data_IF_507769270698
#
_entry.id   IF_507769270698
#
_cell.length_a   1.000
_cell.length_b   1.000
_cell.length_c   1.000
_cell.angle_alpha   90.00
_cell.angle_beta   90.00
_cell.angle_gamma   90.00
#
_symmetry.space_group_name_H-M   'P 1'
#
loop_
_entity.id
_entity.type
_entity.pdbx_description
1 polymer ?
#
# COMPACT_ATOMS: atom_id res chain seq x y z
N UNK A 1 29.70 2.70 -2.89
CA UNK A 1 30.27 1.27 -2.43
C UNK A 1 29.90 0.90 -1.21
N UNK A 2 28.61 0.16 -0.66
CA UNK A 2 28.20 -0.31 0.44
C UNK A 2 28.39 -1.86 0.60
N UNK A 3 28.91 -2.61 0.58
CA UNK A 3 29.01 -4.26 0.61
C UNK A 3 28.11 -4.63 1.84
N UNK A 4 26.85 -4.59 1.88
CA UNK A 4 26.03 -5.44 2.67
C UNK A 4 26.15 -6.83 2.59
N UNK A 5 27.43 -7.78 2.89
CA UNK A 5 27.34 -8.92 2.82
C UNK A 5 26.65 -9.12 3.83
N UNK A 6 25.58 -10.44 4.00
CA UNK A 6 25.58 -10.84 5.43
C UNK A 6 26.79 -11.25 6.50
N UNK A 7 26.65 -11.20 7.46
CA UNK A 7 27.45 -11.91 8.19
C UNK A 7 27.48 -13.38 8.57
N UNK A 8 28.94 -13.80 8.25
CA UNK A 8 28.79 -15.24 8.46
C UNK A 8 28.50 -15.16 10.33
N UNK A 9 28.36 -16.37 10.60
CA UNK A 9 28.30 -16.58 12.04
C UNK A 9 29.40 -17.51 12.48
N UNK A 10 30.03 -15.93 13.38
CA UNK A 10 31.15 -16.92 14.09
C UNK A 10 31.34 -18.43 14.63
N UNK A 11 31.82 -19.17 13.52
CA UNK A 11 31.87 -20.73 13.76
C UNK A 11 32.43 -20.95 15.20
N UNK A 12 31.72 -20.94 16.50
CA UNK A 12 32.50 -21.55 17.88
C UNK A 12 33.73 -22.37 17.51
N UNK A 13 35.11 -22.34 18.37
CA UNK A 13 35.76 -23.00 17.79
C UNK A 13 35.40 -24.66 19.00
N UNK A 14 35.30 -25.68 18.00
CA UNK A 14 34.74 -26.88 17.99
C UNK A 14 33.52 -27.41 17.24
N UNK A 15 32.80 -26.60 16.25
CA UNK A 15 32.24 -26.90 15.61
C UNK A 15 32.26 -26.68 13.94
N UNK A 16 31.82 -28.55 13.67
CA UNK A 16 32.24 -28.52 12.14
C UNK A 16 31.01 -28.41 11.04
N UNK A 17 30.91 -27.81 10.75
CA UNK A 17 29.68 -27.01 10.29
C UNK A 17 29.68 -27.21 8.21
N UNK A 18 29.00 -28.36 8.15
CA UNK A 18 28.84 -28.90 6.70
C UNK A 18 27.26 -29.04 6.33
N UNK A 19 26.65 -27.74 6.24
CA UNK A 19 25.40 -28.22 6.11
C UNK A 19 25.10 -27.25 4.43
N UNK A 20 26.05 -27.29 3.88
CA UNK A 20 26.29 -26.66 2.81
C UNK A 20 26.31 -27.81 1.76
N UNK A 21 27.39 -28.49 1.96
CA UNK A 21 27.69 -29.80 1.40
C UNK A 21 26.67 -31.00 1.67
N UNK A 22 25.91 -31.03 2.77
CA UNK A 22 24.76 -31.95 2.64
C UNK A 22 23.64 -31.20 1.64
N UNK A 23 23.38 -29.95 1.61
CA UNK A 23 22.41 -29.07 1.01
C UNK A 23 22.41 -29.99 -0.40
N UNK A 24 23.44 -29.76 -0.97
CA UNK A 24 24.52 -30.01 -2.23
C UNK A 24 24.20 -31.44 -2.73
N UNK A 25 24.90 -32.64 -1.84
CA UNK A 25 24.43 -34.02 -2.36
C UNK A 25 22.66 -34.26 -1.78
N UNK A 26 22.50 -33.66 -1.50
CA UNK A 26 20.68 -33.76 -1.31
C UNK A 26 19.67 -33.31 -2.57
N UNK A 27 20.66 -32.20 -2.50
CA UNK A 27 19.84 -31.16 -4.37
C UNK A 27 20.46 -31.87 -5.31
N UNK A 28 21.03 -32.63 -5.57
CA UNK A 28 21.45 -33.68 -6.56
C UNK A 28 20.46 -35.23 -6.97
N UNK A 29 19.81 -35.42 -5.84
CA UNK A 29 18.85 -36.09 -6.15
C UNK A 29 17.76 -35.63 -6.56
N UNK A 30 17.13 -34.27 -6.87
CA UNK A 30 16.62 -33.47 -7.51
C UNK A 30 16.63 -33.60 -9.05
N UNK A 31 18.03 -33.68 -9.40
CA UNK A 31 18.50 -33.82 -10.81
C UNK A 31 18.54 -35.17 -11.34
N UNK A 32 18.78 -36.36 -10.24
CA UNK A 32 19.17 -37.53 -10.47
C UNK A 32 17.26 -38.23 -10.74
N UNK A 33 17.24 -38.93 -11.52
CA UNK A 33 15.28 -39.39 -11.61
C UNK A 33 16.07 -41.07 -10.02
N UNK A 34 17.28 -40.92 -10.02
CA UNK A 34 17.95 -42.17 -8.97
C UNK A 34 16.39 -42.06 -7.73
N UNK A 35 16.17 -43.48 -7.31
CA UNK A 35 15.29 -43.50 -5.95
C UNK A 35 14.02 -42.63 -5.87
N UNK A 36 13.62 -42.04 -6.72
CA UNK A 36 12.24 -41.58 -6.91
C UNK A 36 11.54 -42.74 -6.73
N UNK A 37 10.39 -42.31 -5.32
CA UNK A 37 9.10 -43.00 -5.00
C UNK A 37 7.82 -42.11 -5.68
N UNK A 38 7.70 -41.26 -6.15
CA UNK A 38 6.41 -40.27 -6.30
C UNK A 38 6.75 -39.41 -7.45
N UNK A 39 5.81 -39.42 -8.48
CA UNK A 39 5.94 -37.92 -9.63
C UNK A 39 5.08 -37.33 -9.57
N UNK A 40 5.06 -35.90 -9.69
CA UNK A 40 4.04 -35.06 -9.97
C UNK A 40 3.96 -34.43 -11.05
N UNK A 41 2.73 -33.99 -11.99
CA UNK A 41 2.45 -33.97 -13.14
C UNK A 41 1.86 -32.49 -12.62
N UNK A 42 2.62 -31.52 -13.46
CA UNK A 42 2.40 -30.02 -13.56
C UNK A 42 2.28 -29.71 -14.93
N UNK A 43 1.26 -28.93 -15.43
CA UNK A 43 1.64 -28.45 -17.06
C UNK A 43 1.98 -29.56 -18.10
N UNK A 44 1.42 -31.15 -17.60
CA UNK A 44 2.27 -31.84 -18.09
C UNK A 44 3.24 -32.46 -18.42
N UNK A 45 3.85 -31.76 -17.88
CA UNK A 45 5.78 -32.13 -17.10
C UNK A 45 5.64 -32.73 -16.34
N UNK A 46 6.56 -33.91 -15.91
CA UNK A 46 6.85 -34.88 -14.64
C UNK A 46 7.85 -34.38 -14.17
N UNK A 47 7.65 -34.53 -12.71
CA UNK A 47 8.57 -34.62 -11.88
C UNK A 47 8.70 -35.28 -10.73
N UNK A 48 10.01 -36.44 -11.00
CA UNK A 48 10.08 -37.29 -10.31
C UNK A 48 10.52 -36.81 -8.73
N UNK A 49 10.36 -37.24 -7.98
CA UNK A 49 11.09 -36.81 -5.98
C UNK A 49 10.71 -37.63 -5.16
N UNK A 50 11.15 -37.14 -4.41
CA UNK A 50 11.13 -38.28 -3.00
C UNK A 50 10.85 -38.39 -1.79
N UNK A 51 9.55 -39.23 -1.74
CA UNK A 51 8.76 -38.95 -0.80
C UNK A 51 8.81 -38.40 0.72
N UNK A 52 10.15 -39.16 1.12
CA UNK A 52 10.77 -38.95 2.34
C UNK A 52 11.27 -37.47 2.24
N UNK A 53 12.39 -36.79 1.80
CA UNK A 53 12.15 -35.54 2.22
C UNK A 53 10.96 -34.52 1.80
N UNK A 54 10.12 -34.89 0.80
CA UNK A 54 8.78 -33.82 0.82
C UNK A 54 8.08 -33.98 2.22
N UNK A 55 8.16 -35.08 2.88
CA UNK A 55 7.29 -35.69 4.34
C UNK A 55 7.85 -34.92 5.45
N UNK A 56 9.34 -34.57 5.17
CA UNK A 56 10.54 -34.03 6.36
C UNK A 56 10.39 -32.59 6.49
N UNK A 57 9.89 -31.66 5.01
CA UNK A 57 10.06 -30.46 4.40
C UNK A 57 8.78 -30.36 4.95
N UNK A 58 8.03 -30.53 4.23
CA UNK A 58 6.28 -29.87 4.06
C UNK A 58 5.30 -30.91 4.93
N UNK A 59 4.47 -30.69 5.84
CA UNK A 59 3.24 -31.59 7.00
C UNK A 59 2.52 -31.30 5.82
N UNK A 60 1.51 -30.78 4.55
CA UNK A 60 0.93 -31.21 3.57
C UNK A 60 1.36 -32.32 2.94
N UNK A 61 2.77 -32.28 2.67
CA UNK A 61 3.21 -33.58 1.80
C UNK A 61 3.16 -34.62 2.63
N UNK A 62 3.70 -34.34 3.91
CA UNK A 62 3.59 -36.06 4.65
C UNK A 62 1.93 -36.53 4.81
N UNK A 63 1.25 -35.44 5.02
CA UNK A 63 -0.18 -35.81 4.75
C UNK A 63 -0.40 -36.52 3.66
N UNK A 64 -0.46 -35.97 2.38
CA UNK A 64 -0.32 -36.61 1.04
C UNK A 64 -0.15 -38.03 1.10
N UNK A 65 1.56 -38.19 1.21
CA UNK A 65 2.14 -39.16 0.82
C UNK A 65 2.13 -40.58 1.97
N UNK A 66 2.15 -39.99 2.80
CA UNK A 66 1.62 -41.07 3.95
C UNK A 66 0.28 -41.02 4.98
N UNK A 67 -0.50 -40.62 4.70
CA UNK A 67 -1.95 -40.70 4.91
C UNK A 67 -2.64 -41.42 4.69
N UNK A 68 -2.62 -42.54 3.77
CA UNK A 68 -3.68 -43.35 3.31
C UNK A 68 -4.21 -43.95 2.14
N UNK A 69 -4.45 -42.52 1.88
CA UNK A 69 -5.39 -42.10 0.08
C UNK A 69 -4.20 -42.93 -0.98
N UNK A 70 -5.46 -42.93 -1.97
CA UNK A 70 -4.32 -43.57 -2.90
C UNK A 70 -2.94 -42.47 -3.57
N UNK A 71 -2.90 -41.41 -3.53
CA UNK A 71 -1.72 -40.30 -3.23
C UNK A 71 -0.34 -41.18 -2.62
N UNK A 72 -0.88 -42.07 -1.81
CA UNK A 72 0.00 -42.73 -0.86
C UNK A 72 0.91 -44.13 -1.00
N UNK A 73 0.39 -44.26 -2.53
CA UNK A 73 1.01 -45.41 -2.96
C UNK A 73 2.31 -45.29 -3.62
N UNK A 74 3.33 -46.09 -3.33
CA UNK A 74 5.06 -45.81 -3.69
C UNK A 74 4.37 -45.95 -5.38
N UNK A 75 5.15 -44.87 -6.22
CA UNK A 75 5.04 -44.90 -7.77
C UNK A 75 4.07 -43.58 -8.05
N UNK A 76 3.06 -43.34 -7.48
CA UNK A 76 1.98 -42.89 -7.60
C UNK A 76 2.26 -41.40 -8.09
N UNK A 77 1.58 -41.32 -9.57
CA UNK A 77 1.31 -39.59 -9.96
C UNK A 77 0.26 -39.37 -9.56
N UNK A 78 0.98 -37.74 -9.18
CA UNK A 78 0.09 -36.74 -8.00
C UNK A 78 -0.21 -35.27 -9.29
N UNK A 79 -0.93 -35.05 -9.73
CA UNK A 79 -1.69 -34.06 -10.48
C UNK A 79 -1.39 -33.21 -9.88
N UNK A 80 -1.01 -32.02 -10.09
CA UNK A 80 -1.10 -30.42 -9.49
C UNK A 80 -1.77 -29.84 -10.18
N UNK A 81 -2.90 -29.26 -10.10
CA UNK A 81 -3.93 -28.54 -10.89
C UNK A 81 -3.33 -26.85 -10.23
N UNK A 82 -3.30 -25.71 -11.33
CA UNK A 82 -3.78 -24.40 -11.05
C UNK A 82 -2.12 -24.36 -10.48
N UNK A 83 -1.08 -24.69 -10.91
CA UNK A 83 0.78 -24.71 -11.00
C UNK A 83 1.51 -24.62 -11.98
N UNK A 84 2.10 -23.37 -11.83
CA UNK A 84 3.09 -23.57 -12.98
C UNK A 84 4.53 -24.25 -12.57
N UNK A 85 4.73 -24.87 -13.94
CA UNK A 85 5.97 -25.50 -13.99
C UNK A 85 7.09 -24.79 -13.17
N UNK A 86 7.77 -23.64 -13.57
CA UNK A 86 8.36 -22.92 -13.32
C UNK A 86 9.09 -22.70 -11.67
N UNK A 87 7.43 -22.30 -11.11
CA UNK A 87 7.48 -21.72 -9.51
C UNK A 87 7.64 -23.42 -8.94
N UNK A 88 6.82 -24.55 -9.77
CA UNK A 88 6.93 -25.59 -8.77
C UNK A 88 8.45 -26.64 -8.87
N UNK A 89 8.99 -25.54 -9.92
CA UNK A 89 10.75 -26.31 -10.06
C UNK A 89 11.68 -25.49 -8.84
N UNK A 90 11.05 -24.02 -8.68
CA UNK A 90 11.60 -23.68 -7.41
C UNK A 90 11.13 -23.91 -6.10
N UNK A 91 10.00 -24.15 -5.97
CA UNK A 91 9.73 -25.04 -4.88
C UNK A 91 10.62 -26.12 -4.27
N UNK A 92 10.47 -27.25 -5.05
CA UNK A 92 10.99 -28.31 -5.34
C UNK A 92 12.80 -28.24 -5.09
N UNK A 93 13.15 -27.24 -5.75
CA UNK A 93 14.33 -27.11 -5.11
C UNK A 93 15.08 -26.44 -3.84
N UNK A 94 13.87 -25.59 -3.47
CA UNK A 94 13.80 -25.12 -1.97
C UNK A 94 13.44 -26.14 -0.94
N UNK A 95 13.12 -26.95 -1.31
CA UNK A 95 12.57 -27.91 -0.76
C UNK A 95 14.20 -29.12 0.15
N UNK A 96 14.46 -29.26 -1.36
CA UNK A 96 15.80 -30.44 -1.02
C UNK A 96 17.04 -29.46 -0.73
N UNK A 97 17.06 -28.14 -1.13
CA UNK A 97 18.37 -27.51 -0.48
C UNK A 97 18.49 -26.35 0.51
N UNK A 98 16.83 -25.92 0.93
CA UNK A 98 16.40 -24.74 1.67
C UNK A 98 17.19 -23.08 0.71
N UNK A 99 17.42 -23.62 -0.37
CA UNK A 99 17.68 -22.33 -1.22
C UNK A 99 16.65 -21.98 -2.35
N UNK A 100 16.44 -20.69 -2.51
CA UNK A 100 15.93 -20.40 -3.95
C UNK A 100 16.49 -18.93 -4.23
N UNK A 101 16.74 -18.81 -5.70
CA UNK A 101 16.92 -17.88 -6.08
C UNK A 101 16.03 -16.79 -6.83
N UNK A 102 15.42 -15.77 -5.95
CA UNK A 102 14.35 -14.59 -6.70
C UNK A 102 14.99 -13.78 -7.89
N UNK A 103 15.78 -13.43 -8.25
CA UNK A 103 16.94 -12.36 -9.15
C UNK A 103 16.23 -13.08 -10.22
N UNK A 104 16.32 -12.03 -10.94
CA UNK A 104 15.79 -12.65 -12.62
C UNK A 104 14.48 -12.90 -13.01
N UNK A 105 14.08 -13.76 -11.97
CA UNK A 105 12.63 -14.61 -12.20
C UNK A 105 11.45 -13.53 -12.25
N UNK A 106 10.79 -13.81 -13.43
CA UNK A 106 9.58 -12.86 -13.46
C UNK A 106 8.34 -12.79 -12.79
N UNK A 107 8.29 -11.50 -12.66
CA UNK A 107 7.07 -11.48 -11.38
C UNK A 107 5.69 -12.40 -11.49
N UNK A 108 5.18 -12.64 -12.51
CA UNK A 108 4.17 -13.81 -12.60
C UNK A 108 4.93 -14.76 -11.92
N UNK A 109 5.79 -15.88 -12.04
CA UNK A 109 6.86 -16.87 -11.56
C UNK A 109 6.52 -16.53 -9.65
N UNK A 110 7.07 -15.31 -9.66
CA UNK A 110 7.48 -14.79 -8.15
C UNK A 110 6.70 -15.02 -7.30
N UNK A 111 5.13 -14.36 -8.22
CA UNK A 111 3.81 -14.38 -7.33
C UNK A 111 2.94 -15.44 -7.41
N UNK A 112 2.90 -16.71 -8.30
CA UNK A 112 2.90 -18.25 -7.87
C UNK A 112 3.88 -18.81 -7.18
N UNK A 113 5.06 -18.60 -6.96
CA UNK A 113 6.16 -19.49 -5.54
C UNK A 113 5.57 -18.89 -4.61
N UNK A 114 5.29 -17.26 -4.42
CA UNK A 114 4.80 -17.11 -3.19
C UNK A 114 3.41 -17.87 -3.01
N UNK A 115 2.73 -18.15 -4.13
CA UNK A 115 1.29 -18.64 -3.82
C UNK A 115 1.40 -20.17 -3.03
N UNK A 116 2.78 -20.83 -3.59
CA UNK A 116 2.74 -22.12 -3.44
C UNK A 116 3.54 -22.34 -2.23
N UNK A 117 4.58 -21.31 -1.65
CA UNK A 117 4.92 -21.38 -0.11
C UNK A 117 3.36 -20.74 0.92
N UNK A 118 2.35 -20.31 0.39
CA UNK A 118 1.70 -19.97 1.09
C UNK A 118 0.65 -21.36 1.45
N UNK A 119 0.31 -21.87 0.39
CA UNK A 119 -0.27 -23.25 -0.16
C UNK A 119 -0.04 -24.27 0.67
N UNK A 120 1.16 -24.64 0.33
CA UNK A 120 1.95 -25.64 1.16
C UNK A 120 2.45 -25.46 2.47
N UNK A 121 2.33 -24.34 3.29
CA UNK A 121 2.73 -24.02 4.39
C UNK A 121 4.26 -23.71 4.79
N UNK A 122 4.81 -22.80 4.01
CA UNK A 122 5.98 -22.64 4.11
C UNK A 122 6.49 -20.93 4.64
N UNK A 123 6.10 -20.71 5.90
CA UNK A 123 6.00 -19.09 6.64
C UNK A 123 7.76 -18.16 6.33
N UNK A 124 8.63 -19.09 6.51
CA UNK A 124 9.68 -18.40 6.51
C UNK A 124 10.02 -17.98 4.48
N UNK A 125 9.68 -19.07 3.64
CA UNK A 125 9.69 -18.34 2.68
C UNK A 125 8.87 -17.57 2.00
N UNK A 126 7.68 -17.72 2.73
CA UNK A 126 6.14 -16.79 2.29
C UNK A 126 7.30 -15.37 2.56
N UNK A 127 7.72 -15.08 3.86
CA UNK A 127 7.87 -13.93 4.41
C UNK A 127 9.34 -13.30 3.39
N UNK A 128 10.33 -14.25 2.99
CA UNK A 128 11.34 -13.84 2.10
C UNK A 128 10.48 -13.44 0.74
N UNK A 129 9.90 -13.90 0.14
CA UNK A 129 9.28 -13.57 -0.87
C UNK A 129 8.70 -12.72 -1.26
N UNK A 130 7.87 -12.57 0.51
CA UNK A 130 7.36 -11.24 0.03
C UNK A 130 7.86 -9.95 0.39
N UNK A 131 9.21 -10.36 1.13
CA UNK A 131 10.10 -9.17 1.41
C UNK A 131 10.80 -8.72 0.05
N UNK A 132 10.84 -9.80 -0.51
CA UNK A 132 11.62 -9.27 -2.14
C UNK A 132 10.63 -8.59 -3.20
N UNK A 133 9.48 -9.01 -3.23
CA UNK A 133 8.70 -8.25 -3.97
C UNK A 133 7.99 -6.81 -3.81
N UNK A 134 8.01 -6.68 -2.34
CA UNK A 134 8.15 -4.91 -1.77
C UNK A 134 9.75 -4.68 -2.35
N UNK A 135 10.41 -4.83 -2.71
CA UNK A 135 12.20 -4.24 -3.23
C UNK A 135 11.49 -4.04 -4.91
N UNK A 136 10.65 -4.79 -5.74
CA UNK A 136 10.60 -4.70 -6.84
C UNK A 136 9.27 -4.06 -7.69
N UNK A 137 8.55 -3.72 -6.30
CA UNK A 137 7.46 -2.60 -6.82
C UNK A 137 7.35 -1.41 -8.05
N UNK A 138 6.74 -2.09 -9.19
CA UNK A 138 6.61 -0.52 -9.83
C UNK A 138 5.21 -0.50 -10.31
N UNK A 139 4.88 0.53 -11.15
CA UNK A 139 3.47 0.39 -12.01
C UNK A 139 3.21 -0.21 -12.64
N UNK A 140 3.55 -1.21 -13.22
CA UNK A 140 3.09 -2.30 -14.13
C UNK A 140 2.88 -3.59 -12.97
N UNK A 141 3.60 -4.10 -12.28
CA UNK A 141 3.49 -5.12 -11.25
C UNK A 141 2.35 -5.01 -9.77
N UNK A 142 2.49 -4.17 -9.47
CA UNK A 142 1.87 -3.33 -7.94
C UNK A 142 0.26 -4.27 -7.88
N UNK A 143 -0.22 -4.18 -8.86
CA UNK A 143 -1.94 -3.95 -8.76
C UNK A 143 -1.72 -6.21 -8.92
N UNK A 144 -1.08 -6.88 -9.85
CA UNK A 144 -0.87 -7.89 -9.44
C UNK A 144 -0.52 -8.51 -7.76
N UNK A 145 0.72 -7.90 -7.62
CA UNK A 145 1.11 -8.37 -6.28
C UNK A 145 0.23 -7.86 -5.18
N UNK A 146 -0.22 -6.51 -5.08
CA UNK A 146 -1.51 -6.31 -4.17
C UNK A 146 -2.92 -7.69 -4.32
N UNK A 147 -3.10 -8.03 -5.17
CA UNK A 147 -4.48 -9.04 -5.29
C UNK A 147 -4.07 -10.40 -4.77
N UNK A 148 -2.72 -10.79 -5.64
CA UNK A 148 -2.36 -11.67 -4.36
C UNK A 148 -1.82 -11.59 -2.65
N UNK A 149 -1.34 -10.41 -2.30
CA UNK A 149 -1.26 -10.36 -1.39
C UNK A 149 -2.60 -10.45 -0.42
N UNK A 150 -3.35 -9.34 -0.89
CA UNK A 150 -5.08 -9.01 -0.14
C UNK A 150 -5.89 -11.02 -0.88
N UNK A 151 -5.26 -11.61 -1.53
CA UNK A 151 -6.15 -12.96 -1.69
C UNK A 151 -5.77 -13.84 -0.57
N UNK A 152 -4.11 -13.86 0.23
CA UNK A 152 -3.84 -14.52 1.31
C UNK A 152 -3.45 -13.70 2.37
N UNK A 153 -4.24 -12.70 2.58
CA UNK A 153 -3.79 -11.89 3.44
C UNK A 153 -2.72 -11.54 4.58
N UNK A 154 -1.67 -11.57 2.83
CA UNK A 154 -0.24 -11.04 3.78
C UNK A 154 -0.15 -9.34 4.03
N UNK A 155 -0.18 -9.19 5.31
CA UNK A 155 -0.35 -7.46 5.90
C UNK A 155 1.09 -6.78 5.46
N UNK A 156 2.17 -7.08 5.76
CA UNK A 156 3.19 -6.47 5.25
C UNK A 156 3.17 -6.04 4.04
N UNK A 157 2.65 -7.40 2.80
CA UNK A 157 3.21 -6.84 1.05
C UNK A 157 1.99 -5.83 1.12
N UNK A 158 0.53 -6.25 1.64
CA UNK A 158 -0.60 -5.61 1.24
C UNK A 158 -0.29 -4.11 1.65
N UNK A 159 0.30 -3.75 3.22
CA UNK A 159 0.66 -2.21 3.40
C UNK A 159 1.99 -1.91 2.33
N UNK A 160 2.67 -2.28 1.88
CA UNK A 160 3.62 -1.63 1.18
C UNK A 160 3.34 -1.47 -0.37
N UNK A 161 2.62 -2.05 -0.85
CA UNK A 161 1.50 -2.19 -1.79
C UNK A 161 0.56 -0.73 -1.91
N UNK A 162 -0.28 -0.68 -0.86
CA UNK A 162 -1.29 0.30 -0.39
C UNK A 162 -0.64 1.59 -0.38
N UNK A 163 0.73 1.52 0.35
CA UNK A 163 1.55 2.77 0.16
C UNK A 163 2.15 3.24 -1.19
N UNK A 164 2.44 2.23 -2.20
CA UNK A 164 3.02 2.14 -3.49
C UNK A 164 2.07 3.05 -4.42
N UNK A 165 0.85 2.65 -4.18
CA UNK A 165 -0.39 2.91 -4.96
C UNK A 165 -0.73 4.25 -4.54
N UNK A 166 -0.92 4.85 -3.69
CA UNK A 166 -1.37 5.66 -2.72
C UNK A 166 -0.36 6.76 -3.52
N UNK A 167 1.06 6.76 -3.33
CA UNK A 167 1.59 7.93 -3.70
C UNK A 167 1.78 7.92 -5.51
N UNK A 168 1.43 6.70 -6.11
CA UNK A 168 1.04 6.46 -7.78
C UNK A 168 -0.28 6.51 -8.36
N UNK A 169 -1.54 6.62 -7.73
CA UNK A 169 -2.45 6.79 -8.04
C UNK A 169 -3.17 7.01 -9.35
N UNK A 170 -2.67 8.33 -9.84
CA UNK A 170 -3.37 8.25 -11.57
C UNK A 170 -2.80 6.99 -12.44
N UNK A 171 -1.12 7.34 -11.80
CA UNK A 171 -0.26 6.02 -13.02
C UNK A 171 -0.95 4.75 -12.87
N UNK A 172 -1.34 4.13 -11.55
CA UNK A 172 -2.46 3.01 -11.41
C UNK A 172 -3.45 2.32 -11.84
N UNK A 173 -4.12 4.02 -11.79
CA UNK A 173 -5.26 3.70 -12.69
C UNK A 173 -5.65 4.04 -13.97
N UNK A 174 -4.48 4.15 -14.68
CA UNK A 174 -4.32 4.40 -15.74
C UNK A 174 -3.55 3.07 -16.58
N UNK A 175 -3.26 2.02 -15.81
CA UNK A 175 -2.33 0.83 -15.71
C UNK A 175 -3.22 -0.34 -16.47
N UNK A 176 -2.77 -1.13 -17.46
CA UNK A 176 -3.58 -2.11 -17.67
C UNK A 176 -2.89 -3.26 -16.35
N UNK A 177 -2.43 -3.34 -15.10
CA UNK A 177 -2.77 -4.39 -13.88
C UNK A 177 -3.93 -3.41 -13.46
N UNK A 178 -4.11 -2.55 -13.22
CA UNK A 178 -5.52 -2.27 -12.68
C UNK A 178 -6.84 -2.89 -13.25
N UNK A 179 -6.85 -3.08 -14.88
CA UNK A 179 -8.11 -3.92 -15.49
C UNK A 179 -8.48 -5.59 -14.80
N UNK A 180 -6.65 -5.71 -14.56
CA UNK A 180 -6.90 -7.28 -14.37
C UNK A 180 -7.17 -7.58 -12.43
N UNK A 181 -7.33 -6.46 -11.97
CA UNK A 181 -7.54 -6.75 -10.56
C UNK A 181 -9.07 -7.69 -10.28
N UNK A 182 -8.74 -8.24 -9.16
CA UNK A 182 -10.07 -8.76 -8.61
C UNK A 182 -11.23 -8.12 -8.20
N UNK A 183 -12.48 -8.28 -8.28
CA UNK A 183 -13.22 -7.57 -7.85
C UNK A 183 -13.17 -7.09 -6.32
N UNK A 184 -12.14 -8.14 -5.45
CA UNK A 184 -12.04 -7.61 -4.03
C UNK A 184 -10.91 -6.28 -3.65
N UNK A 185 -9.81 -7.10 -4.25
CA UNK A 185 -8.97 -6.37 -4.58
C UNK A 185 -8.79 -4.88 -5.26
N UNK A 186 -9.58 -4.62 -6.14
CA UNK A 186 -10.19 -3.26 -6.73
C UNK A 186 -10.64 -2.42 -5.59
N UNK A 187 -11.89 -3.47 -4.82
CA UNK A 187 -12.28 -2.12 -3.70
C UNK A 187 -12.08 -2.09 -2.77
N UNK A 188 -11.18 -2.83 -2.49
CA UNK A 188 -9.98 -2.75 -1.17
C UNK A 188 -9.32 -1.60 -1.40
N UNK A 189 -9.01 -1.50 -2.86
CA UNK A 189 -7.93 0.22 -3.68
C UNK A 189 -8.98 1.20 -3.44
N UNK A 190 -10.14 1.23 -4.42
CA UNK A 190 -10.74 2.83 -4.33
C UNK A 190 -11.79 2.80 -3.18
N UNK A 191 -12.12 2.04 -2.28
CA UNK A 191 -12.65 2.43 -1.21
C UNK A 191 -11.77 3.30 0.15
N UNK A 192 -10.45 3.34 0.13
CA UNK A 192 -9.59 4.06 0.77
C UNK A 192 -9.73 5.20 0.42
N UNK A 193 -9.46 5.47 1.84
CA UNK A 193 -9.12 7.98 1.63
C UNK A 193 -8.07 8.00 1.14
N UNK A 194 -6.98 7.50 1.40
CA UNK A 194 -5.63 7.67 1.15
C UNK A 194 -5.23 7.09 -0.26
N UNK A 195 -6.19 6.63 -0.91
CA UNK A 195 -5.89 6.40 -2.64
C UNK A 195 -6.52 7.53 -3.52
N UNK A 196 -5.95 8.77 -3.16
CA UNK A 196 -6.17 10.01 -3.88
C UNK A 196 -5.84 10.31 -5.28
N UNK A 197 -6.97 10.60 -5.62
CA UNK A 197 -7.22 11.16 -7.36
C UNK A 197 -8.45 11.52 -7.32
N UNK A 198 -8.41 12.17 -8.63
CA UNK A 198 -9.77 13.00 -8.97
C UNK A 198 -10.95 11.77 -9.25
N UNK A 199 -12.35 12.56 -8.47
CA UNK A 199 -13.24 11.31 -8.37
C UNK A 199 -13.72 10.68 -9.74
N UNK A 200 -13.20 11.80 -11.05
CA UNK A 200 -13.79 11.38 -12.45
C UNK A 200 -12.77 10.08 -12.82
N UNK A 201 -11.28 10.46 -12.67
CA UNK A 201 -10.79 9.89 -13.14
C UNK A 201 -10.46 8.16 -12.44
N UNK A 202 -11.64 8.12 -11.08
CA UNK A 202 -11.75 7.32 -10.65
C UNK A 202 -12.58 6.41 -11.10
N UNK A 203 -13.85 7.62 -11.39
CA UNK A 203 -14.97 7.08 -12.32
C UNK A 203 -14.54 6.36 -13.45
N UNK A 204 -13.75 6.98 -14.47
CA UNK A 204 -13.59 6.86 -15.91
C UNK A 204 -12.29 5.14 -15.38
N UNK A 205 -11.86 4.96 -14.83
CA UNK A 205 -11.26 3.59 -14.67
C UNK A 205 -11.97 2.36 -14.05
N UNK A 206 -12.83 3.01 -13.01
CA UNK A 206 -13.68 1.82 -12.93
C UNK A 206 -14.80 1.66 -13.95
N UNK A 207 -14.92 2.84 -14.90
CA UNK A 207 -15.64 1.94 -15.91
C UNK A 207 -15.36 1.27 -17.33
N UNK A 208 -14.00 1.54 -17.36
CA UNK A 208 -12.75 0.88 -17.89
C UNK A 208 -13.27 -0.78 -17.23
N UNK A 209 -13.08 -1.28 -16.37
CA UNK A 209 -12.73 -1.89 -15.65
C UNK A 209 -14.07 -2.72 -15.73
N UNK A 210 -15.29 -2.28 -15.84
CA UNK A 210 -16.23 -2.66 -15.59
C UNK A 210 -16.48 -3.48 -17.02
N UNK A 211 -16.07 -2.95 -17.82
CA UNK A 211 -16.42 -3.18 -19.49
C UNK A 211 -15.65 -4.05 -19.91
N UNK A 212 -14.31 -4.24 -19.07
CA UNK A 212 -13.58 -5.63 -19.48
C UNK A 212 -13.89 -6.68 -18.41
N UNK A 213 -14.42 -6.57 -17.17
CA UNK A 213 -14.97 -7.56 -16.71
C UNK A 213 -16.57 -7.39 -16.65
N UNK A 214 -17.47 -7.81 -18.08
CA UNK A 214 -18.28 -8.00 -18.12
C UNK A 214 -19.81 -8.83 -17.21
N UNK A 215 -18.91 -9.61 -16.92
CA UNK A 215 -19.73 -10.67 -16.17
C UNK A 215 -19.88 -10.47 -14.73
N UNK A 216 -19.04 -9.35 -13.54
CA UNK A 216 -19.08 -8.94 -12.26
C UNK A 216 -20.58 -7.58 -12.28
N UNK A 217 -20.83 -7.97 -11.21
CA UNK A 217 -21.95 -7.11 -10.60
C UNK A 217 -21.18 -5.30 -10.44
N UNK A 218 -21.54 -4.31 -11.44
CA UNK A 218 -21.30 -3.28 -11.67
C UNK A 218 -21.73 -2.33 -10.64
N UNK A 219 -23.01 -2.65 -10.60
CA UNK A 219 -23.35 -1.80 -9.11
C UNK A 219 -22.69 -1.01 -8.25
N UNK A 220 -22.56 -2.28 -7.42
CA UNK A 220 -21.29 -2.03 -6.34
C UNK A 220 -20.17 -1.60 -6.23
N UNK A 221 -19.27 -1.64 -7.06
CA UNK A 221 -18.17 -1.42 -7.54
C UNK A 221 -18.69 0.15 -8.08
N UNK A 222 -19.63 0.76 -8.64
CA UNK A 222 -19.43 1.91 -9.56
C UNK A 222 -20.10 3.26 -7.74
N UNK A 223 -20.86 2.53 -6.93
CA UNK A 223 -21.33 2.86 -5.46
C UNK A 223 -20.06 3.05 -4.44
N UNK A 224 -18.24 2.81 -5.18
CA UNK A 224 -17.42 3.38 -4.95
C UNK A 224 -16.84 4.91 -5.14
N UNK A 225 -16.85 4.99 -6.18
CA UNK A 225 -16.72 6.87 -6.30
C UNK A 225 -17.82 7.69 -5.63
N UNK A 226 -16.92 8.49 -4.89
CA UNK A 226 -17.89 9.29 -4.25
C UNK A 226 -18.25 10.85 -5.37
N UNK A 227 -19.23 9.89 -6.06
CA UNK A 227 -20.12 11.67 -6.63
C UNK A 227 -20.22 12.48 -6.31
N UNK A 228 -20.68 12.86 -5.17
CA UNK A 228 -20.95 14.51 -4.50
C UNK A 228 -19.57 15.05 -4.78
N UNK A 229 -18.38 14.63 -4.87
CA UNK A 229 -17.08 15.22 -4.73
C UNK A 229 -16.92 15.66 -6.29
N UNK A 230 -17.47 15.18 -7.45
CA UNK A 230 -17.70 15.33 -9.25
C UNK A 230 -18.39 16.82 -9.17
N UNK A 231 -18.03 17.74 -10.07
CA UNK A 231 -18.42 18.85 -10.60
C UNK A 231 -20.20 18.53 -11.56
N UNK A 232 -20.94 19.46 -11.56
CA UNK A 232 -21.74 18.98 -12.10
C UNK A 232 -21.71 18.73 -13.79
N UNK A 233 -20.84 19.56 -14.42
CA UNK A 233 -20.19 19.48 -15.50
C UNK A 233 -19.85 17.66 -15.96
N UNK A 234 -19.10 17.17 -14.75
CA UNK A 234 -18.80 15.62 -14.78
C UNK A 234 -19.81 14.99 -14.56
N UNK A 235 -20.82 15.12 -14.24
CA UNK A 235 -22.08 14.27 -13.36
C UNK A 235 -22.90 14.32 -14.92
N UNK A 236 -23.29 15.53 -15.40
CA UNK A 236 -23.89 15.22 -16.60
C UNK A 236 -23.44 15.15 -17.76
N UNK A 237 -21.91 14.82 -18.27
CA UNK A 237 -21.53 14.59 -19.27
C UNK A 237 -20.43 13.69 -19.33
N UNK A 238 -20.23 13.20 -18.12
CA UNK A 238 -19.40 11.76 -17.71
C UNK A 238 -19.91 11.07 -17.56
N UNK A 239 -21.38 11.09 -16.05
CA UNK A 239 -21.53 9.92 -15.37
C UNK A 239 -23.02 9.41 -16.01
N UNK A 240 -23.79 10.69 -16.17
CA UNK A 240 -24.91 10.32 -16.99
C UNK A 240 -24.88 9.97 -18.66
N UNK A 241 -23.96 10.00 -19.30
CA UNK A 241 -23.86 9.31 -20.42
C UNK A 241 -23.42 7.90 -20.12
N UNK A 242 -22.73 7.26 -18.88
CA UNK A 242 -22.24 6.24 -19.21
C UNK A 242 -23.31 4.67 -19.00
N UNK A 243 -24.19 5.55 -18.14
CA UNK A 243 -25.69 4.45 -18.39
C UNK A 243 -25.35 3.40 -16.87
N UNK A 244 -24.21 3.68 -16.48
CA UNK A 244 -24.17 2.64 -15.24
C UNK A 244 -24.79 3.08 -13.79
N UNK A 245 -25.52 4.49 -13.52
CA UNK A 245 -25.73 4.96 -12.14
C UNK A 245 -27.43 5.25 -12.80
N UNK A 246 -28.40 5.10 -12.06
CA UNK A 246 -29.48 5.45 -11.83
C UNK A 246 -29.44 6.95 -11.89
N UNK A 247 -30.37 7.81 -12.63
CA UNK A 247 -30.96 9.63 -12.83
C UNK A 247 -30.91 9.68 -11.08
N UNK A 248 -31.60 8.93 -10.55
CA UNK A 248 -31.80 9.44 -9.24
C UNK A 248 -30.89 9.63 -8.41
N UNK A 249 -29.18 8.69 -8.52
CA UNK A 249 -28.19 8.16 -7.60
C UNK A 249 -27.93 9.96 -8.10
N UNK A 250 -27.25 10.45 -9.48
CA UNK A 250 -27.14 11.78 -9.48
C UNK A 250 -27.92 12.74 -8.55
N UNK A 251 -29.06 12.78 -8.68
CA UNK A 251 -29.99 14.22 -8.27
C UNK A 251 -29.47 13.88 -6.72
N UNK A 252 -29.25 12.76 -5.84
CA UNK A 252 -28.94 12.36 -4.88
C UNK A 252 -27.67 13.10 -4.22
N UNK A 253 -26.60 12.81 -5.34
CA UNK A 253 -25.35 12.95 -5.24
C UNK A 253 -25.34 15.24 -5.33
N UNK A 254 -25.85 15.20 -6.16
CA UNK A 254 -26.21 16.98 -6.11
C UNK A 254 -26.94 17.14 -4.79
N UNK A 255 -27.96 16.98 -4.54
CA UNK A 255 -28.50 16.81 -2.95
C UNK A 255 -27.37 17.20 -1.94
N UNK A 256 -26.84 15.63 -1.59
CA UNK A 256 -25.67 15.64 -0.70
C UNK A 256 -24.52 16.91 -0.59
N UNK A 257 -24.10 17.65 -1.82
CA UNK A 257 -23.33 18.35 -2.00
C UNK A 257 -23.88 19.72 -1.34
N UNK A 258 -25.27 19.90 -1.67
CA UNK A 258 -25.68 20.86 -1.55
C UNK A 258 -26.12 21.27 -0.47
N UNK A 259 -26.72 20.03 0.23
CA UNK A 259 -26.75 20.65 1.58
C UNK A 259 -25.84 20.07 2.69
N UNK A 260 -24.84 19.40 2.32
CA UNK A 260 -24.10 19.18 3.27
C UNK A 260 -22.93 20.43 3.77
N UNK A 261 -21.81 20.46 4.51
CA UNK A 261 -21.18 21.91 4.73
C UNK A 261 -19.97 20.29 4.11
N UNK A 262 -18.97 21.56 3.72
CA UNK A 262 -17.94 21.04 2.75
C UNK A 262 -16.91 19.86 3.54
N UNK A 263 -16.81 20.53 4.55
CA UNK A 263 -16.32 19.62 5.61
C UNK A 263 -16.67 18.15 6.06
N UNK A 264 -18.08 17.60 5.64
CA UNK A 264 -18.52 16.67 6.37
C UNK A 264 -18.70 16.14 5.25
N UNK A 265 -18.00 16.07 4.00
CA UNK A 265 -17.79 15.71 2.89
C UNK A 265 -16.64 14.43 3.03
N UNK A 266 -16.65 13.25 2.36
CA UNK A 266 -15.69 12.21 2.47
C UNK A 266 -14.87 12.31 1.29
N UNK A 267 -13.43 13.41 1.81
CA UNK A 267 -12.36 13.61 0.84
C UNK A 267 -11.51 12.44 0.60
N UNK A 268 -10.94 12.16 -0.35
CA UNK A 268 -10.00 11.61 -0.46
C UNK A 268 -8.32 12.56 -0.75
N UNK A 269 -7.68 11.91 0.37
CA UNK A 269 -6.51 12.66 0.55
C UNK A 269 -5.04 11.89 0.26
N UNK A 270 -3.93 12.41 0.34
CA UNK A 270 -2.70 11.93 -0.08
C UNK A 270 -2.39 11.21 1.91
N UNK A 271 -1.93 10.36 2.04
CA UNK A 271 -1.21 9.88 3.47
C UNK A 271 0.10 9.60 3.13
N UNK A 272 1.20 10.61 3.59
CA UNK A 272 2.67 10.32 3.89
C UNK A 272 2.72 10.09 5.44
N UNK A 273 2.70 9.03 6.02
CA UNK A 273 3.17 8.90 7.35
C UNK A 273 4.23 8.89 7.59
N UNK A 274 4.29 9.73 8.39
CA UNK A 274 5.99 10.17 9.15
C UNK A 274 6.65 11.45 8.48
N UNK A 275 5.97 11.80 7.41
CA UNK A 275 6.92 12.97 6.63
C UNK A 275 6.30 14.22 6.82
N UNK A 276 6.98 15.30 7.06
CA UNK A 276 6.66 17.09 6.70
C UNK A 276 5.77 17.60 5.46
N UNK A 277 4.52 17.18 5.29
CA UNK A 277 4.02 17.89 3.84
C UNK A 277 3.39 19.24 3.77
N UNK A 278 3.75 20.02 5.27
CA UNK A 278 3.94 21.44 4.61
C UNK A 278 4.87 21.94 4.96
N UNK A 279 5.75 21.79 3.74
CA UNK A 279 7.02 22.05 3.28
C UNK A 279 6.93 22.56 1.52
N UNK A 280 7.74 23.10 0.56
CA UNK A 280 7.95 23.22 -0.16
C UNK A 280 8.25 22.64 -1.40
N UNK A 281 8.50 21.28 -1.06
CA UNK A 281 8.86 20.28 -1.53
C UNK A 281 7.84 19.75 -1.90
N UNK A 282 6.40 19.73 -1.21
CA UNK A 282 5.12 19.21 -1.39
C UNK A 282 4.24 20.11 -1.86
N UNK A 283 4.41 21.30 -2.09
CA UNK A 283 4.01 22.61 -2.52
C UNK A 283 2.96 23.12 -2.14
N UNK A 284 3.25 23.03 -0.06
CA UNK A 284 2.74 23.65 0.55
C UNK A 284 2.74 24.91 0.83
N UNK A 285 1.96 26.17 0.53
CA UNK A 285 2.09 27.80 0.27
C UNK A 285 1.36 28.52 1.70
N UNK A 286 2.65 29.66 1.64
CA UNK A 286 1.59 30.27 3.38
C UNK A 286 0.64 31.76 2.46
N UNK A 287 -0.86 31.42 2.37
CA UNK A 287 -1.47 32.26 2.02
C UNK A 287 -1.63 33.56 2.26
N UNK A 288 -1.70 33.74 4.12
CA UNK A 288 -2.00 34.77 4.38
C UNK A 288 -0.97 34.78 5.79
N UNK A 289 -0.30 35.81 6.13
CA UNK A 289 0.75 36.03 7.51
C UNK A 289 1.92 37.08 6.00
N UNK A 290 3.11 37.62 7.31
CA UNK A 290 4.09 38.14 6.96
C UNK A 290 5.44 37.03 6.82
N UNK A 291 6.53 37.27 6.29
CA UNK A 291 7.73 36.65 6.42
C UNK A 291 7.17 35.53 6.02
N UNK A 292 6.26 35.70 5.30
CA UNK A 292 5.73 33.81 4.50
C UNK A 292 6.65 32.86 3.93
N UNK A 293 8.31 33.30 3.67
CA UNK A 293 8.94 32.09 3.07
C UNK A 293 10.14 31.51 4.13
N UNK A 294 9.70 31.91 5.85
CA UNK A 294 10.40 31.62 6.75
C UNK A 294 9.53 30.48 7.27
N UNK A 295 8.44 30.16 6.86
CA UNK A 295 7.19 29.21 7.67
C UNK A 295 7.74 27.86 7.50
N UNK A 296 7.73 27.87 6.03
CA UNK A 296 8.13 26.23 5.59
C UNK A 296 8.97 26.26 5.10
N UNK A 297 10.09 26.53 5.55
CA UNK A 297 11.77 26.64 4.90
C UNK A 297 12.25 25.13 5.30
N UNK A 298 11.80 25.01 6.62
CA UNK A 298 12.38 23.74 7.68
C UNK A 298 13.12 23.73 8.68
N UNK A 299 13.76 25.03 8.61
CA UNK A 299 14.47 25.65 9.45
C UNK A 299 13.88 25.83 10.69
N UNK A 300 14.57 25.42 11.59
CA UNK A 300 14.25 25.56 13.02
C UNK A 300 15.10 25.65 14.52
N UNK A 301 16.17 26.06 13.89
CA UNK A 301 17.10 25.74 14.87
C UNK A 301 17.78 27.75 14.43
N UNK A 302 18.21 28.01 13.47
CA UNK A 302 18.49 29.63 12.64
C UNK A 302 16.98 30.18 12.69
N UNK A 303 16.64 31.37 13.68
CA UNK A 303 15.71 32.57 14.00
C UNK A 303 16.18 33.46 14.83
N UNK A 304 15.63 34.59 14.56
CA UNK A 304 16.36 35.62 15.47
C UNK A 304 14.79 36.68 15.13
N UNK A 305 15.56 37.82 16.07
CA UNK A 305 14.36 38.32 16.06
C UNK A 305 13.82 39.56 14.31
N UNK A 306 14.55 39.01 13.61
CA UNK A 306 14.36 39.89 12.31
C UNK A 306 14.07 38.63 11.30
N UNK A 307 14.20 37.58 11.49
CA UNK A 307 14.72 36.32 10.41
C UNK A 307 13.80 35.17 11.26
N UNK A 308 13.89 34.11 10.00
CA UNK A 308 13.59 32.82 10.47
C UNK A 308 11.82 32.75 11.35
N UNK A 309 10.98 33.70 11.57
CA UNK A 309 9.73 33.20 11.82
C UNK A 309 8.58 33.86 10.97
N UNK A 310 7.28 33.21 11.11
CA UNK A 310 6.65 33.99 10.35
C UNK A 310 5.73 34.62 11.71
N UNK A 311 4.52 35.80 11.05
CA UNK A 311 3.87 36.54 12.16
C UNK A 311 2.48 36.71 11.55
N UNK A 312 1.50 37.02 12.01
CA UNK A 312 0.30 37.97 12.05
C UNK A 312 -0.01 38.86 12.97
N UNK A 313 -0.36 39.96 12.57
CA UNK A 313 -0.81 41.35 13.23
C UNK A 313 -2.00 40.59 13.37
N UNK A 314 -2.73 41.13 15.33
CA UNK A 314 -3.76 40.81 16.37
C UNK A 314 -4.72 41.35 15.37
N UNK A 315 -5.54 41.39 14.69
CA UNK A 315 -6.47 42.38 14.47
C UNK A 315 -7.53 42.78 14.99
N UNK A 316 -8.48 43.49 15.88
CA UNK A 316 -9.93 43.96 16.59
C UNK A 316 -10.43 42.62 16.57
N UNK A 317 -11.24 41.69 15.00
CA UNK A 317 -11.64 40.84 14.81
C UNK A 317 -11.67 39.42 15.41
N UNK A 318 -9.93 39.66 15.33
CA UNK A 318 -9.73 38.31 15.82
C UNK A 318 -9.96 37.08 14.52
N UNK A 319 -10.40 37.69 13.63
CA UNK A 319 -10.47 36.77 11.99
C UNK A 319 -9.20 36.15 11.16
N UNK A 320 -8.44 36.96 10.97
CA UNK A 320 -7.33 37.25 10.38
C UNK A 320 -5.84 36.13 11.53
N UNK A 321 -5.40 35.73 10.72
CA UNK A 321 -4.33 34.68 11.01
C UNK A 321 -3.57 33.94 10.18
N UNK A 322 -2.78 33.36 10.38
CA UNK A 322 -1.75 32.40 9.25
C UNK A 322 -1.98 31.55 8.62
N UNK A 323 -2.54 31.68 7.39
CA UNK A 323 -2.98 30.08 6.76
C UNK A 323 -2.30 29.73 5.57
N UNK A 324 -2.22 28.69 5.95
CA UNK A 324 -1.48 27.25 4.88
C UNK A 324 -2.36 26.91 3.78
N UNK A 325 -1.21 27.15 2.85
CA UNK A 325 -2.15 26.23 1.35
C UNK A 325 -1.36 24.68 1.54
N UNK A 326 -1.60 23.39 1.69
CA UNK A 326 -1.07 22.42 1.43
C UNK A 326 -1.11 22.46 -0.43
N UNK A 327 -0.15 21.59 -0.63
CA UNK A 327 0.05 21.14 -2.27
C UNK A 327 -0.96 20.72 -2.52
N UNK A 328 -1.52 19.63 -1.59
CA UNK A 328 -3.03 19.03 -2.41
C UNK A 328 -3.38 18.26 -1.21
N UNK A 329 -4.75 17.76 -1.22
CA UNK A 329 -6.00 17.29 -0.13
C UNK A 329 -5.32 16.26 0.25
N UNK A 330 -4.78 16.81 1.74
CA UNK A 330 -3.65 15.76 2.47
C UNK A 330 -4.71 14.87 3.67
N UNK A 331 -4.80 13.83 4.11
CA UNK A 331 -4.33 13.22 5.15
C UNK A 331 -3.89 14.31 6.49
N UNK A 332 -4.20 14.49 7.57
CA UNK A 332 -3.21 14.90 8.68
C UNK A 332 -4.32 14.86 9.65
N UNK A 333 -3.40 14.22 11.01
CA UNK A 333 -4.23 13.96 12.36
C UNK A 333 -3.13 14.95 13.32
N UNK A 334 -1.92 15.57 12.75
CA UNK A 334 -0.87 15.60 13.92
C UNK A 334 0.13 17.07 13.08
N UNK A 335 -0.67 17.87 13.73
CA UNK A 335 0.48 19.60 13.73
C UNK A 335 1.95 19.88 14.51
N UNK A 336 2.89 19.70 14.21
CA UNK A 336 3.84 20.15 15.13
C UNK A 336 4.00 21.99 14.73
N UNK A 337 4.13 22.70 15.80
CA UNK A 337 4.72 24.14 15.54
C UNK A 337 5.60 24.38 16.57
N UNK A 338 6.29 25.31 16.26
CA UNK A 338 7.82 25.77 17.09
C UNK A 338 7.21 27.79 17.47
N UNK A 339 6.38 27.93 18.63
CA UNK A 339 6.25 28.95 19.34
C UNK A 339 7.37 29.63 19.03
N UNK A 340 7.58 31.46 18.90
CA UNK A 340 8.78 32.01 19.47
C UNK A 340 9.52 32.03 20.90
N UNK A 341 10.32 31.19 21.05
CA UNK A 341 10.87 30.77 22.18
C UNK A 341 12.58 31.73 22.68
N UNK A 342 12.80 32.63 22.45
CA UNK A 342 14.57 33.05 22.38
C UNK A 342 13.72 34.16 23.88
N UNK A 343 12.71 34.33 24.44
CA UNK A 343 12.13 35.12 25.15
C UNK A 343 11.16 35.07 25.92
N UNK A 344 10.44 35.28 27.28
CA UNK A 344 9.45 34.83 28.21
C UNK A 344 7.78 35.25 27.31
N UNK A 345 7.79 35.79 26.43
CA UNK A 345 6.95 35.42 26.00
C UNK A 345 5.86 33.75 26.11
N UNK A 346 4.11 34.09 26.13
CA UNK A 346 3.07 33.19 25.71
C UNK A 346 2.61 33.59 24.69
N UNK A 347 1.61 32.09 24.17
CA UNK A 347 0.87 32.99 23.22
C UNK A 347 -0.40 31.93 23.70
N UNK A 348 -1.58 32.15 23.36
CA UNK A 348 -2.67 31.66 22.81
C UNK A 348 -3.32 31.34 21.59
N UNK A 349 -3.66 30.43 20.99
CA UNK A 349 -4.42 30.57 20.01
C UNK A 349 -5.25 28.94 19.46
N UNK A 350 -5.78 28.80 18.20
CA UNK A 350 -6.64 27.86 17.94
C UNK A 350 -5.99 27.49 16.86
N UNK A 351 -6.58 25.99 16.06
CA UNK A 351 -5.99 25.74 14.80
C UNK A 351 -7.47 25.35 14.06
N UNK A 352 -7.47 25.96 12.85
CA UNK A 352 -8.88 25.42 12.06
C UNK A 352 -8.43 24.83 11.06
N UNK A 353 -8.86 23.87 10.22
CA UNK A 353 -8.89 23.31 8.52
C UNK A 353 -10.03 23.68 8.07
N UNK A 354 -9.53 23.47 6.35
CA UNK A 354 -10.38 23.76 5.66
C UNK A 354 -10.00 22.78 4.38
N UNK A 355 -11.55 22.24 3.83
CA UNK A 355 -11.24 22.03 2.27
C UNK A 355 -10.72 22.98 1.24
N UNK A 356 -11.75 24.44 1.47
CA UNK A 356 -12.15 25.00 0.80
C UNK A 356 -12.03 26.45 0.98
N UNK A 357 -11.12 27.08 1.90
CA UNK A 357 -11.21 28.42 2.26
C UNK A 357 -12.56 28.96 3.34
N UNK A 358 -13.67 28.22 3.32
CA UNK A 358 -15.05 28.77 3.31
C UNK A 358 -15.49 28.26 4.66
N UNK A 359 -15.78 26.78 4.34
CA UNK A 359 -16.31 25.86 5.91
C UNK A 359 -14.73 25.44 6.61
N UNK A 360 -14.46 26.40 7.51
CA UNK A 360 -13.44 25.95 8.94
C UNK A 360 -14.11 24.90 9.97
N UNK A 361 -13.27 24.38 10.47
CA UNK A 361 -13.25 23.26 11.79
C UNK A 361 -12.21 23.81 12.56
N UNK A 362 -12.47 23.90 13.73
CA UNK A 362 -11.17 23.90 14.59
C UNK A 362 -11.17 22.56 15.37
N UNK A 363 -9.87 21.90 14.77
CA UNK A 363 -9.33 21.15 15.21
C UNK A 363 -8.67 21.05 16.80
N UNK A 364 -7.79 22.35 17.26
CA UNK A 364 -6.93 22.62 18.28
C UNK A 364 -7.74 23.71 18.75
N UNK A 365 -8.48 24.01 20.02
CA UNK A 365 -8.45 25.11 20.91
C UNK A 365 -7.27 25.56 22.19
N UNK A 366 -6.61 26.02 22.00
CA UNK A 366 -5.52 26.57 23.11
C UNK A 366 -5.57 28.11 23.50
N UNK A 367 -6.89 28.31 23.37
CA UNK A 367 -7.39 30.22 23.22
C UNK A 367 -7.10 30.58 24.87
N UNK A 368 -7.18 29.43 25.72
CA UNK A 368 -6.96 30.01 27.03
C UNK A 368 -6.04 29.25 27.95
N UNK A 369 -4.77 29.05 26.80
CA UNK A 369 -3.47 28.66 27.23
C UNK A 369 -2.74 29.34 27.06
N UNK A 370 -1.77 29.12 28.41
CA UNK A 370 -0.01 30.30 27.59
C UNK A 370 0.81 29.26 27.52
N UNK A 371 0.93 29.23 25.79
CA UNK A 371 1.81 28.36 25.39
C UNK A 371 3.39 29.00 24.32
N UNK A 372 4.19 28.01 24.78
CA UNK A 372 5.31 27.97 24.44
C UNK A 372 6.74 27.52 23.39
N UNK A 373 7.33 27.29 23.03
CA UNK A 373 8.12 26.42 22.46
C UNK A 373 7.39 25.98 21.66
N UNK A 374 8.11 24.41 21.40
CA UNK A 374 7.38 23.37 20.70
C UNK A 374 5.94 22.84 21.07
N UNK A 375 5.11 22.89 20.19
CA UNK A 375 3.78 22.32 20.73
C UNK A 375 3.59 20.83 19.27
N UNK A 376 3.11 19.84 19.87
CA UNK A 376 3.27 18.76 19.39
C UNK A 376 1.39 18.13 19.19
N UNK A 377 0.43 18.85 18.26
CA UNK A 377 -0.74 18.85 18.43
C UNK A 377 -1.41 17.54 17.57
N UNK A 378 -2.40 17.13 17.86
CA UNK A 378 -2.82 15.43 17.63
C UNK A 378 -4.44 15.78 17.80
N UNK A 379 -4.98 15.30 16.41
CA UNK A 379 -6.42 15.49 16.60
C UNK A 379 -7.00 14.42 15.58
N UNK A 380 -8.21 14.15 15.55
CA UNK A 380 -8.67 12.85 14.63
C UNK A 380 -8.46 13.40 13.20
N UNK A 381 -8.01 12.07 12.27
CA UNK A 381 -7.69 12.07 11.27
C UNK A 381 -8.16 12.52 10.35
N UNK A 382 -8.29 13.84 9.45
CA UNK A 382 -9.43 13.74 7.90
C UNK A 382 -8.35 14.94 7.36
N UNK A 383 -8.98 14.90 6.06
CA UNK A 383 -8.47 15.71 4.83
C UNK A 383 -8.81 16.89 4.94
N UNK A 384 -7.80 17.74 4.35
CA UNK A 384 -7.52 19.38 4.31
C UNK A 384 -6.65 19.74 3.30
N UNK A 385 -7.02 21.09 2.97
CA UNK A 385 -6.22 21.43 1.90
C UNK A 385 -5.50 23.03 2.27
N UNK A 386 -6.07 23.52 3.26
CA UNK A 386 -5.98 24.20 4.53
C UNK A 386 -6.12 24.23 5.75
#
# INVERSE_FOLDING_TARGET
>A
MSNSHPLRPFTAVGEIDHVHILSEHIGALLIGEEYGDVTFVVEKKRFPAHRVILAARCQYFRALLYGGMRESQPEAEIPLQDTTAEAFTMLLKYIYTGRATLTDEKEEVLLDFLSLAHKYGFPELEDSTSEYLCTILNIQNVCMTFDVASLYSLPKLTCMCCMFMDRNAQEVLSSEGFLSLSKTALLNIVLRDSFAAPEKDIFLALLNWCKHNSKENHAEIMQAVRLPLMSLTELLNVVRPSGLLSPDAILDAIKVRSESRDMDLNYRGMLIPEENIATMKYGAQVVKGELKSALLDGDTQNYDLDHGFSRHPIDDDCRSGIEIKLGQPSIINHIRILLWDRDSRSYSYFIEVSMDELDWIRVIDHSQYLCRSWQKLYFPARVCSF
#
